data_IF_723258087930
#
_entry.id   IF_723258087930
#
_cell.length_a   1.000
_cell.length_b   1.000
_cell.length_c   1.000
_cell.angle_alpha   90.00
_cell.angle_beta   90.00
_cell.angle_gamma   90.00
#
_symmetry.space_group_name_H-M   'P 1'
#
loop_
_entity.id
_entity.type
_entity.pdbx_description
1 polymer ?
#
# COMPACT_ATOMS: atom_id res chain seq x y z
N UNK A 1 -11.82 15.90 7.67
CA UNK A 1 -10.66 15.31 7.31
C UNK A 1 -10.68 15.59 5.39
N UNK A 2 -9.83 16.39 4.64
CA UNK A 2 -9.62 16.59 3.47
C UNK A 2 -9.55 14.88 3.25
N UNK A 3 -10.20 14.34 2.31
CA UNK A 3 -10.12 12.59 1.81
C UNK A 3 -8.69 12.91 1.48
N UNK A 4 -7.79 11.55 1.66
CA UNK A 4 -6.55 11.61 0.67
C UNK A 4 -6.86 11.31 -1.03
N UNK A 5 -5.70 11.84 -1.33
CA UNK A 5 -5.39 11.66 -2.28
C UNK A 5 -4.48 10.77 -3.50
N UNK A 6 -5.06 9.22 -4.04
CA UNK A 6 -4.49 8.33 -4.25
C UNK A 6 -3.69 8.50 -5.71
N UNK A 7 -1.92 8.19 -6.04
CA UNK A 7 -2.09 8.54 -7.11
C UNK A 7 -1.82 6.74 -8.09
N UNK A 8 -2.59 6.55 -8.95
CA UNK A 8 -2.71 5.05 -9.83
C UNK A 8 -2.15 5.70 -11.31
N UNK A 9 -1.05 5.30 -11.53
CA UNK A 9 -1.55 4.91 -13.36
C UNK A 9 -0.48 3.38 -13.30
N UNK A 10 -0.44 2.74 -14.20
CA UNK A 10 -0.12 1.39 -14.52
C UNK A 10 -0.44 1.08 -16.35
N UNK A 11 0.48 1.10 -17.09
CA UNK A 11 0.89 0.36 -18.45
C UNK A 11 -0.02 -0.92 -18.38
N UNK A 12 0.02 -2.04 -17.34
CA UNK A 12 -0.31 -3.06 -17.07
C UNK A 12 -2.04 -3.41 -16.35
N UNK A 13 -2.70 -4.59 -16.32
CA UNK A 13 -4.05 -4.56 -15.80
C UNK A 13 -3.36 -4.94 -14.13
N UNK A 14 -4.16 -4.05 -13.27
CA UNK A 14 -3.94 -4.77 -12.01
C UNK A 14 -5.57 -4.85 -11.51
N UNK A 15 -5.83 -6.06 -11.04
CA UNK A 15 -7.37 -6.69 -10.66
C UNK A 15 -7.54 -6.32 -9.35
N UNK A 16 -6.30 -6.15 -8.25
CA UNK A 16 -6.31 -5.15 -7.00
C UNK A 16 -6.92 -3.97 -6.88
N UNK A 17 -6.53 -3.34 -7.85
CA UNK A 17 -6.66 -1.54 -8.21
C UNK A 17 -8.30 -1.35 -7.87
N UNK A 18 -9.31 -2.16 -8.40
CA UNK A 18 -10.70 -2.29 -8.68
C UNK A 18 -11.09 -2.29 -7.34
N UNK A 19 -10.39 -3.10 -5.99
CA UNK A 19 -11.06 -2.98 -4.81
C UNK A 19 -10.75 -1.51 -4.07
N UNK A 20 -9.90 -1.05 -4.61
CA UNK A 20 -9.34 -0.20 -4.05
C UNK A 20 -10.31 1.31 -4.82
N UNK A 21 -10.26 0.90 -6.17
CA UNK A 21 -11.64 2.27 -7.17
C UNK A 21 -12.74 2.31 -6.37
N UNK A 22 -13.23 1.50 -6.14
CA UNK A 22 -14.22 1.03 -5.65
C UNK A 22 -14.64 1.39 -4.04
N UNK A 23 -13.94 1.26 -3.29
CA UNK A 23 -14.04 1.62 -1.78
C UNK A 23 -13.27 3.26 -1.97
N UNK A 24 -12.64 3.61 -2.69
CA UNK A 24 -12.48 5.54 -2.79
C UNK A 24 -13.85 5.84 -3.20
N UNK A 25 -14.99 5.31 -4.21
CA UNK A 25 -15.99 5.47 -4.66
C UNK A 25 -16.72 5.47 -3.80
N UNK A 26 -17.38 4.60 -2.87
CA UNK A 26 -17.99 4.23 -1.67
C UNK A 26 -17.81 5.26 -0.41
N UNK A 27 -16.31 5.54 -0.11
CA UNK A 27 -16.24 6.55 1.18
C UNK A 27 -16.52 8.26 0.24
N UNK A 28 -15.99 8.42 -0.67
CA UNK A 28 -16.79 9.47 -1.21
C UNK A 28 -15.64 10.90 -0.86
N UNK A 29 -14.96 11.13 -0.13
CA UNK A 29 -14.06 12.17 0.25
C UNK A 29 -12.85 11.87 -0.23
N UNK A 30 -12.42 10.60 -0.77
CA UNK A 30 -11.21 10.46 -1.04
C UNK A 30 -10.85 10.19 -2.65
N UNK A 31 -9.84 10.15 -3.65
CA UNK A 31 -9.88 10.85 -4.87
C UNK A 31 -8.59 9.72 -5.51
N UNK A 32 -8.73 9.60 -6.40
CA UNK A 32 -7.65 8.96 -7.79
C UNK A 32 -6.91 10.03 -8.41
N UNK A 33 -5.71 10.35 -8.54
CA UNK A 33 -5.31 10.89 -9.91
C UNK A 33 -4.27 9.87 -10.34
N UNK A 34 -4.06 10.24 -11.88
CA UNK A 34 -3.10 9.14 -12.87
C UNK A 34 -1.89 10.84 -13.07
N UNK A 35 -2.20 11.88 -13.31
CA UNK A 35 -1.03 12.21 -13.68
C UNK A 35 -0.03 12.60 -11.44
N UNK A 36 1.14 12.32 -11.98
CA UNK A 36 2.46 12.52 -11.15
C UNK A 36 2.43 14.05 -10.09
N UNK A 37 2.09 14.30 -9.31
CA UNK A 37 2.55 15.38 -8.60
C UNK A 37 2.71 15.13 -7.36
N UNK A 38 4.68 15.05 -6.97
CA UNK A 38 4.22 14.55 -5.62
C UNK A 38 4.14 15.19 -4.34
N UNK A 39 3.51 16.49 -4.78
CA UNK A 39 2.76 17.51 -3.65
C UNK A 39 1.76 17.30 -3.30
N UNK A 40 1.37 16.84 -4.29
CA UNK A 40 -0.69 16.51 -4.37
C UNK A 40 -0.89 15.15 -3.70
N UNK A 41 -0.07 13.91 -3.62
CA UNK A 41 -0.38 12.87 -3.55
C UNK A 41 -0.16 12.54 -1.87
N UNK A 42 -1.32 11.33 -1.57
CA UNK A 42 -1.32 11.11 -0.02
C UNK A 42 -0.59 9.58 -0.34
N UNK A 43 -0.99 8.84 -1.37
CA UNK A 43 -0.88 7.29 -1.17
C UNK A 43 -0.45 7.18 -2.18
N UNK A 44 1.00 6.43 -2.94
CA UNK A 44 1.51 6.25 -4.25
C UNK A 44 0.64 4.11 -4.05
N UNK A 45 -0.07 3.80 -5.59
CA UNK A 45 -1.01 2.88 -5.65
C UNK A 45 0.20 2.45 -6.86
N UNK A 46 1.13 1.26 -6.54
CA UNK A 46 1.55 0.91 -7.26
C UNK A 46 1.45 -1.03 -7.78
N UNK A 47 1.09 -0.82 -9.29
CA UNK A 47 1.27 -2.60 -9.53
C UNK A 47 2.89 -3.25 -9.64
N UNK A 48 2.43 -4.18 -9.15
CA UNK A 48 4.10 -5.19 -9.11
C UNK A 48 3.56 -6.23 -9.74
N UNK A 49 3.48 -7.38 -9.25
CA UNK A 49 3.43 -8.89 -9.60
C UNK A 49 1.82 -9.06 -10.23
N UNK A 50 1.46 -9.35 -11.12
CA UNK A 50 0.09 -9.68 -12.59
C UNK A 50 -0.37 -10.73 -11.19
N UNK A 51 0.27 -12.08 -10.59
CA UNK A 51 -0.15 -12.83 -10.48
C UNK A 51 -0.52 -13.17 -8.96
N UNK A 52 0.31 -12.25 -7.74
CA UNK A 52 -0.02 -12.28 -6.68
C UNK A 52 -1.29 -11.92 -6.17
N UNK A 53 -1.57 -12.18 -5.15
CA UNK A 53 -2.81 -11.70 -4.61
C UNK A 53 -2.67 -11.25 -2.96
N UNK A 54 -1.07 -10.67 -2.90
CA UNK A 54 -0.66 -9.79 -2.02
C UNK A 54 -0.90 -8.34 -2.12
N UNK A 55 -1.60 -7.52 -1.72
CA UNK A 55 -1.64 -6.25 -1.46
C UNK A 55 -0.76 -5.90 0.12
N UNK A 56 0.29 -5.16 -0.48
CA UNK A 56 1.12 -4.65 1.19
C UNK A 56 1.14 -3.32 0.75
N UNK A 57 0.75 -2.88 2.39
CA UNK A 57 0.25 -1.59 3.07
C UNK A 57 0.95 -0.94 3.97
N UNK A 58 1.58 0.21 3.46
CA UNK A 58 2.35 0.91 4.52
C UNK A 58 1.74 1.22 5.69
N UNK A 59 2.02 1.57 7.12
CA UNK A 59 1.26 2.03 8.00
C UNK A 59 1.87 3.31 8.06
N UNK A 60 2.61 4.08 8.67
CA UNK A 60 3.21 5.41 9.00
C UNK A 60 2.82 6.59 7.86
N UNK A 61 2.11 7.13 8.50
CA UNK A 61 1.18 8.64 7.13
C UNK A 61 0.48 7.28 5.94
N UNK A 62 0.22 6.19 5.91
CA UNK A 62 -0.65 5.75 5.31
C UNK A 62 -2.14 5.11 5.95
N UNK A 63 -1.54 3.98 6.56
CA UNK A 63 -2.75 3.62 7.56
C UNK A 63 -2.90 4.88 8.95
N UNK A 64 -2.43 5.00 9.14
CA UNK A 64 -2.41 6.21 10.29
C UNK A 64 -2.88 7.50 9.61
N UNK A 65 -3.06 7.61 8.43
CA UNK A 65 -3.60 8.36 8.22
C UNK A 65 -4.84 8.86 8.08
N UNK A 66 -5.94 7.66 7.55
CA UNK A 66 -7.14 7.45 7.75
C UNK A 66 -7.28 5.77 7.97
N UNK A 67 -7.54 5.93 9.53
CA UNK A 67 -7.56 4.18 9.83
C UNK A 67 -8.71 3.67 9.67
N UNK A 68 -9.64 4.39 9.83
CA UNK A 68 -11.09 3.98 9.37
C UNK A 68 -11.21 3.28 7.88
N UNK A 69 -11.02 4.12 7.02
CA UNK A 69 -10.79 3.93 5.39
C UNK A 69 -9.85 2.66 5.03
N UNK A 70 -8.77 2.48 6.08
CA UNK A 70 -8.05 1.36 5.58
C UNK A 70 -8.49 0.15 6.32
N UNK A 71 -8.84 0.28 7.67
CA UNK A 71 -10.01 -1.04 8.10
C UNK A 71 -11.03 -1.46 7.29
N UNK A 72 -11.85 -0.78 6.69
CA UNK A 72 -12.46 -0.92 5.52
C UNK A 72 -12.18 -1.43 4.76
N UNK A 73 -11.04 -0.83 4.17
CA UNK A 73 -10.29 -1.27 2.50
C UNK A 73 -9.45 -2.79 2.63
N UNK A 74 -9.24 -3.00 3.87
CA UNK A 74 -8.52 -4.39 4.03
C UNK A 74 -9.95 -5.47 4.15
N UNK A 75 -10.99 -5.46 4.87
CA UNK A 75 -12.14 -5.86 4.35
C UNK A 75 -12.73 -6.19 3.38
N UNK A 76 -12.62 -5.03 2.35
CA UNK A 76 -12.99 -5.21 0.80
C UNK A 76 -12.40 -6.07 0.04
N UNK A 77 -11.16 -6.15 0.21
CA UNK A 77 -10.09 -6.74 0.20
C UNK A 77 -9.95 -8.61 0.37
N UNK A 78 -10.46 -8.47 1.24
CA UNK A 78 -10.57 -10.03 2.17
C UNK A 78 -11.87 -10.71 1.12
N UNK A 79 -12.67 -9.64 1.29
CA UNK A 79 -13.86 -10.33 0.87
C UNK A 79 -13.68 -10.26 -0.74
N UNK A 80 -12.89 -10.30 -1.49
CA UNK A 80 -12.51 -10.50 -2.85
C UNK A 80 -11.25 -11.49 -2.93
N UNK A 81 -11.00 -11.92 -2.04
CA UNK A 81 -9.86 -13.19 -2.00
C UNK A 81 -8.78 -12.45 -2.74
N UNK A 82 -8.66 -11.49 -2.25
CA UNK A 82 -7.05 -11.07 -1.86
C UNK A 82 -6.40 -10.63 -0.41
N UNK A 83 -5.32 -10.67 -0.31
CA UNK A 83 -4.54 -11.01 0.52
C UNK A 83 -3.81 -9.78 1.31
N UNK A 84 -4.37 -8.89 1.70
CA UNK A 84 -3.94 -7.45 2.69
C UNK A 84 -2.84 -7.86 3.49
N UNK A 85 -1.71 -6.93 3.61
CA UNK A 85 -0.69 -6.95 4.40
C UNK A 85 -0.10 -5.97 5.12
N UNK A 86 0.74 -5.57 6.36
CA UNK A 86 1.20 -4.32 6.36
C UNK A 86 2.39 -4.29 5.86
N UNK A 87 2.99 -3.80 5.67
CA UNK A 87 4.59 -3.51 5.49
C UNK A 87 5.26 -1.91 5.98
N UNK A 88 6.08 -2.14 7.06
CA UNK A 88 5.80 -0.76 7.15
C UNK A 88 7.93 -0.88 7.56
N UNK A 89 8.78 0.13 7.27
CA UNK A 89 9.81 0.59 7.83
C UNK A 89 10.68 0.37 9.20
N UNK A 90 9.33 0.33 10.23
CA UNK A 90 9.91 0.35 11.59
C UNK A 90 10.69 -1.28 11.66
N UNK A 91 11.09 -1.23 12.72
CA UNK A 91 11.54 -2.51 12.85
C UNK A 91 10.97 -3.26 13.93
N UNK A 92 11.06 -4.82 14.86
CA UNK A 92 10.54 -5.24 14.89
C UNK A 92 10.47 -5.92 16.21
N UNK A 93 10.65 -4.46 16.93
CA UNK A 93 10.59 -3.95 18.59
C UNK A 93 8.80 -4.62 18.98
N UNK A 94 9.02 -4.98 19.68
CA UNK A 94 7.58 -4.98 20.29
C UNK A 94 6.46 -4.21 20.65
N UNK A 95 7.44 -3.35 21.30
CA UNK A 95 6.56 -1.56 21.21
C UNK A 95 5.12 -1.22 19.83
N UNK A 96 6.49 -1.73 19.17
CA UNK A 96 5.58 -1.13 17.23
C UNK A 96 4.80 -2.40 16.86
N UNK A 97 5.18 -3.47 16.96
CA UNK A 97 3.97 -4.31 17.23
C UNK A 97 2.54 -4.57 17.63
N UNK A 98 2.92 -3.95 18.89
CA UNK A 98 1.62 -3.61 19.58
C UNK A 98 0.57 -2.33 18.98
N UNK A 99 1.51 -1.09 18.69
CA UNK A 99 0.90 -0.14 18.29
C UNK A 99 -0.11 -0.53 16.92
N UNK A 100 0.81 -1.24 15.85
CA UNK A 100 -0.23 -1.53 14.50
C UNK A 100 -0.99 -2.37 15.36
N UNK A 101 -1.17 -3.43 15.73
CA UNK A 101 -2.04 -4.47 16.42
C UNK A 101 -3.01 -3.54 16.92
N UNK A 102 -2.62 -3.02 18.01
CA UNK A 102 -3.63 -1.64 18.41
C UNK A 102 -5.01 -1.07 17.58
N UNK A 103 -4.08 -0.12 17.04
CA UNK A 103 -5.02 0.58 15.72
C UNK A 103 -5.64 -0.26 14.53
N UNK A 104 -5.02 -1.49 14.71
CA UNK A 104 -6.14 -2.16 13.45
C UNK A 104 -6.87 -3.22 13.90
N UNK A 105 -7.20 -2.61 15.09
CA UNK A 105 -8.14 -3.39 16.24
C UNK A 105 -7.80 -4.93 16.22
N UNK A 106 -6.62 -5.34 15.94
CA UNK A 106 -6.44 -6.85 16.09
C UNK A 106 -7.01 -7.86 14.86
N UNK A 107 -7.83 -7.57 13.49
CA UNK A 107 -7.98 -7.53 12.23
C UNK A 107 -7.55 -9.40 11.76
N UNK A 108 -6.55 -9.55 12.56
CA UNK A 108 -5.40 -10.75 11.90
C UNK A 108 -4.42 -10.31 10.51
N UNK A 109 -4.69 -9.18 10.51
CA UNK A 109 -3.40 -8.98 9.29
C UNK A 109 -2.18 -9.38 9.49
N UNK A 110 -1.58 -9.74 8.75
CA UNK A 110 -0.18 -10.21 8.60
C UNK A 110 1.06 -8.90 8.49
N UNK A 111 1.78 -8.88 9.39
CA UNK A 111 2.64 -7.33 9.87
C UNK A 111 3.98 -7.68 9.01
N UNK A 112 4.48 -7.05 8.05
CA UNK A 112 5.96 -7.08 8.01
C UNK A 112 6.94 -5.97 8.34
N UNK A 113 7.97 -6.03 9.01
CA UNK A 113 8.56 -5.02 9.82
C UNK A 113 9.90 -4.99 9.09
N UNK A 114 10.44 -3.89 8.44
CA UNK A 114 11.67 -4.40 7.33
C UNK A 114 13.01 -3.54 7.78
N UNK A 115 13.03 -3.13 9.24
CA UNK A 115 13.80 -2.41 9.91
C UNK A 115 14.96 -1.54 9.06
N UNK A 116 13.86 -0.51 8.30
CA UNK A 116 14.52 0.25 7.17
C UNK A 116 15.17 0.15 5.75
N UNK A 117 15.06 -1.41 5.74
CA UNK A 117 15.02 -2.03 4.18
C UNK A 117 14.34 -1.77 3.67
N UNK A 118 14.58 -2.00 1.90
CA UNK A 118 13.57 -0.91 1.10
C UNK A 118 13.04 -2.75 1.13
N UNK A 119 11.34 -2.02 1.23
CA UNK A 119 10.24 -3.27 1.38
C UNK A 119 9.56 -4.06 0.31
N UNK A 120 10.27 -4.21 -1.08
CA UNK A 120 10.26 -4.83 -2.16
C UNK A 120 11.61 -5.55 -2.49
N UNK A 121 12.51 -5.47 -1.57
CA UNK A 121 13.63 -6.24 -1.71
C UNK A 121 13.51 -7.07 -0.48
N UNK A 122 13.31 -6.68 0.56
CA UNK A 122 12.61 -7.75 1.84
C UNK A 122 12.11 -8.69 1.55
N UNK A 123 11.06 -8.53 1.14
CA UNK A 123 9.72 -9.03 0.65
C UNK A 123 9.92 -10.28 -0.01
N UNK A 124 10.68 -10.17 -1.50
CA UNK A 124 11.12 -10.98 -2.26
C UNK A 124 12.24 -11.76 -1.44
N UNK A 125 13.06 -11.26 -0.68
CA UNK A 125 13.68 -12.24 -0.15
C UNK A 125 13.07 -12.96 1.24
N UNK A 126 11.85 -12.68 1.75
CA UNK A 126 10.91 -13.67 2.25
C UNK A 126 10.48 -14.52 1.43
N UNK A 127 10.31 -14.33 0.29
CA UNK A 127 9.77 -15.06 -0.43
C UNK A 127 8.84 -14.77 -0.95
N UNK A 128 7.93 -13.96 -0.92
CA UNK A 128 6.82 -12.94 -0.70
C UNK A 128 6.74 -12.05 -2.22
N UNK A 129 6.04 -12.36 -2.94
CA UNK A 129 5.55 -11.66 -4.20
C UNK A 129 4.60 -10.46 -3.95
N UNK A 130 4.47 -9.23 -4.13
CA UNK A 130 3.53 -8.35 -3.68
C UNK A 130 3.33 -8.26 -5.25
N UNK A 131 1.56 -8.32 -5.03
CA UNK A 131 0.96 -8.12 -6.63
C UNK A 131 0.52 -6.16 -6.55
N UNK A 132 0.21 -5.41 -5.16
CA UNK A 132 -0.03 -3.98 -5.39
C UNK A 132 0.30 -3.84 -4.39
N UNK A 133 1.26 -2.71 -4.03
CA UNK A 133 1.64 -1.88 -3.08
C UNK A 133 0.63 -0.53 -2.98
N UNK A 134 0.19 -0.01 -1.40
CA UNK A 134 -0.19 1.19 -1.30
C UNK A 134 0.92 2.04 -0.08
N UNK A 135 1.53 2.82 -0.40
CA UNK A 135 2.39 3.32 0.34
C UNK A 135 2.46 5.14 -0.01
N UNK A 136 2.80 5.67 1.23
CA UNK A 136 2.52 7.48 1.20
C UNK A 136 4.33 7.96 0.39
N UNK A 137 5.24 7.00 0.76
CA UNK A 137 6.68 7.29 0.11
C UNK A 137 6.89 6.21 -0.57
N UNK A 138 6.62 5.88 -1.71
CA UNK A 138 7.29 5.24 -3.09
C UNK A 138 9.05 4.60 -2.65
N UNK A 139 9.35 5.80 -2.47
CA UNK A 139 11.26 4.97 -2.05
C UNK A 139 11.35 4.14 -1.42
N UNK A 140 10.48 4.24 -0.28
CA UNK A 140 10.17 2.94 0.86
C UNK A 140 10.12 2.07 0.07
N UNK A 141 9.55 1.62 -1.02
CA UNK A 141 9.46 -0.05 -1.48
C UNK A 141 10.16 0.17 -1.88
N UNK A 142 11.30 0.81 -3.10
CA UNK A 142 12.34 0.47 -4.62
C UNK A 142 12.79 1.73 -4.84
N UNK A 143 14.09 1.71 -4.94
CA UNK A 143 15.04 2.95 -5.60
C UNK A 143 14.08 3.62 -6.47
N UNK A 144 14.56 4.57 -6.90
CA UNK A 144 14.00 5.75 -8.26
C UNK A 144 14.81 5.02 -9.42
N UNK A 145 14.06 5.35 -10.29
CA UNK A 145 15.01 4.75 -11.72
C UNK A 145 14.40 2.95 -12.09
N UNK A 146 14.33 2.40 -11.03
CA UNK A 146 13.53 1.00 -10.69
C UNK A 146 12.99 1.04 -12.06
N UNK A 147 12.43 -0.10 -12.83
CA UNK A 147 11.55 -0.68 -13.71
C UNK A 147 9.89 -0.69 -12.81
N UNK A 148 10.05 -0.82 -11.78
CA UNK A 148 8.70 -0.89 -11.18
C UNK A 148 7.68 0.58 -11.04
N UNK A 149 8.83 1.60 -10.82
CA UNK A 149 8.23 2.70 -11.01
C UNK A 149 7.86 3.58 -12.47
N UNK A 150 8.49 2.92 -13.05
CA UNK A 150 8.55 3.37 -14.54
C UNK A 150 7.29 2.96 -15.39
N UNK A 151 7.46 2.07 -14.78
CA UNK A 151 5.72 1.04 -15.44
C UNK A 151 4.81 1.59 -14.65
N UNK A 152 4.74 2.16 -13.17
CA UNK A 152 3.75 2.87 -12.62
C UNK A 152 3.68 4.51 -13.28
N UNK A 153 4.37 4.50 -14.19
CA UNK A 153 4.20 5.98 -14.30
C UNK A 153 5.03 7.15 -13.64
N UNK A 154 5.72 6.56 -12.67
CA UNK A 154 6.70 7.82 -12.31
C UNK A 154 8.32 7.62 -12.81
N UNK A 155 8.75 8.47 -13.45
CA UNK A 155 9.63 8.73 -13.99
C UNK A 155 10.50 9.79 -13.48
N UNK A 156 11.72 9.39 -12.79
CA UNK A 156 12.57 10.28 -12.13
C UNK A 156 13.87 9.46 -12.80
#
# INVERSE_FOLDING_TARGET
>A
MSGLVFYYQNRLPCAAFRVLESAIKLHGEHRIITQFDEFAIDAYVLADSPTSRIVAIDFDNTITADVDFYLDLIDAYRSHDWEPVVCTLRDDDHENLVEIHDKLHDVGIRVYTTDGKKKRAFMLHEGISVGMWIDDYFPAITPFGAPLLVRNGIEY
#
